data_IF_843175539052
#
_entry.id   IF_843175539052
#
_cell.length_a   1.000
_cell.length_b   1.000
_cell.length_c   1.000
_cell.angle_alpha   90.00
_cell.angle_beta   90.00
_cell.angle_gamma   90.00
#
_symmetry.space_group_name_H-M   'P 1'
#
loop_
_entity.id
_entity.type
_entity.pdbx_description
1 polymer ?
#
# COMPACT_ATOMS: atom_id res chain seq x y z
N UNK A 1 -2.79 6.51 10.94
CA UNK A 1 -3.07 5.87 9.99
C UNK A 1 -4.95 6.49 10.09
N UNK A 2 -5.44 7.06 9.11
CA UNK A 2 -6.87 7.16 9.13
C UNK A 2 -8.21 6.03 8.65
N UNK A 3 -7.87 5.88 7.19
CA UNK A 3 -7.88 4.85 6.70
C UNK A 3 -7.10 3.61 5.96
N UNK A 4 -7.47 2.36 5.79
CA UNK A 4 -6.70 1.32 4.98
C UNK A 4 -7.19 0.79 3.91
N UNK A 5 -7.02 0.26 2.91
CA UNK A 5 -7.73 -0.12 1.95
C UNK A 5 -7.19 -1.24 1.44
N UNK A 6 -7.01 -2.39 1.64
CA UNK A 6 -6.63 -3.85 1.54
C UNK A 6 -7.52 -4.90 0.89
N UNK A 7 -6.96 -5.29 -0.48
CA UNK A 7 -6.80 -6.33 -0.92
C UNK A 7 -6.99 -8.00 -0.37
N UNK A 8 -7.73 -8.40 0.34
CA UNK A 8 -6.87 -9.89 0.44
C UNK A 8 -6.56 -10.83 -0.54
N UNK A 9 -7.94 -10.80 -1.81
CA UNK A 9 -7.81 -11.59 -2.76
C UNK A 9 -7.95 -10.92 -3.63
N UNK A 10 -7.18 -11.38 -4.76
CA UNK A 10 -7.44 -10.41 -6.51
C UNK A 10 -7.00 -11.83 -7.25
N UNK A 11 -8.14 -12.59 -7.05
CA UNK A 11 -7.42 -13.70 -8.59
C UNK A 11 -7.86 -13.57 -9.64
N UNK A 12 -6.95 -13.55 -10.52
CA UNK A 12 -7.03 -13.66 -11.99
C UNK A 12 -7.46 -14.94 -12.54
N UNK A 13 -8.56 -15.14 -13.69
CA UNK A 13 -9.17 -15.75 -14.30
C UNK A 13 -8.85 -15.59 -15.35
N UNK A 14 -9.13 -16.94 -16.44
CA UNK A 14 -9.14 -16.87 -17.82
C UNK A 14 -10.06 -18.05 -17.54
N UNK A 15 -11.09 -18.36 -19.42
CA UNK A 15 -12.01 -18.69 -19.29
C UNK A 15 -11.77 -19.39 -20.69
N UNK A 16 -12.39 -20.53 -20.73
CA UNK A 16 -12.66 -21.50 -22.23
C UNK A 16 -13.88 -21.69 -22.10
N UNK A 17 -14.27 -21.74 -23.77
CA UNK A 17 -15.61 -22.17 -24.38
C UNK A 17 -15.52 -23.73 -24.69
N UNK A 18 -16.43 -24.60 -23.89
CA UNK A 18 -16.07 -25.42 -24.41
C UNK A 18 -18.12 -25.70 -25.11
N UNK A 19 -18.27 -26.00 -26.51
CA UNK A 19 -19.30 -25.43 -26.76
C UNK A 19 -20.04 -24.68 -26.64
N UNK A 20 -21.19 -24.97 -25.97
CA UNK A 20 -22.26 -23.52 -25.34
C UNK A 20 -22.02 -23.22 -23.89
N UNK A 21 -20.71 -24.04 -23.36
CA UNK A 21 -20.86 -23.95 -21.85
C UNK A 21 -18.77 -22.97 -21.68
N UNK A 22 -19.42 -22.08 -21.03
CA UNK A 22 -17.90 -21.47 -20.88
C UNK A 22 -17.04 -21.66 -19.14
N UNK A 23 -16.28 -22.40 -19.64
CA UNK A 23 -15.46 -22.48 -18.09
C UNK A 23 -14.57 -21.75 -17.67
N UNK A 24 -14.37 -21.54 -16.21
CA UNK A 24 -13.78 -20.17 -16.01
C UNK A 24 -12.64 -21.21 -14.82
N UNK A 25 -11.58 -20.47 -14.93
CA UNK A 25 -10.62 -20.62 -13.66
C UNK A 25 -9.65 -20.35 -13.73
N UNK A 26 -8.86 -20.27 -12.00
CA UNK A 26 -8.20 -18.98 -11.69
C UNK A 26 -6.63 -19.53 -12.10
N UNK A 27 -6.12 -18.44 -12.27
CA UNK A 27 -4.50 -18.55 -12.79
C UNK A 27 -3.92 -17.93 -12.25
N UNK A 28 -3.94 -16.71 -11.19
CA UNK A 28 -2.94 -16.21 -10.50
C UNK A 28 -3.46 -15.31 -9.63
N UNK A 29 -2.62 -14.95 -8.52
CA UNK A 29 -3.15 -13.75 -7.84
C UNK A 29 -2.65 -12.31 -7.88
N UNK A 30 -3.11 -11.45 -8.47
CA UNK A 30 -2.51 -9.97 -8.22
C UNK A 30 -2.94 -8.63 -7.40
N UNK A 31 -3.17 -9.65 -6.27
CA UNK A 31 -3.39 -8.36 -5.03
C UNK A 31 -1.89 -7.73 -4.80
N UNK A 32 -1.86 -6.72 -5.38
CA UNK A 32 -0.47 -6.16 -5.78
C UNK A 32 -0.36 -4.79 -4.93
N UNK A 33 -1.16 -4.54 -4.55
CA UNK A 33 -1.59 -2.51 -3.69
C UNK A 33 -1.90 -2.84 -2.81
N UNK A 34 -1.26 -2.27 -1.27
CA UNK A 34 -2.06 -1.46 -0.06
C UNK A 34 -1.87 0.26 -0.15
N UNK A 35 -3.15 0.60 -0.16
CA UNK A 35 -3.27 1.89 0.19
C UNK A 35 -4.08 2.32 1.55
N UNK A 36 -2.70 3.31 2.14
CA UNK A 36 -2.80 3.88 3.47
C UNK A 36 -3.24 5.61 3.62
N UNK A 37 -4.23 5.68 4.09
CA UNK A 37 -4.39 7.57 4.63
C UNK A 37 -4.14 7.40 5.83
N UNK A 38 -3.20 8.74 5.51
CA UNK A 38 -2.82 9.08 6.81
C UNK A 38 -2.88 10.44 7.14
N UNK A 39 -3.07 10.94 8.25
CA UNK A 39 -3.30 12.38 8.73
C UNK A 39 -2.23 13.25 8.85
N UNK A 40 -2.01 14.30 8.75
CA UNK A 40 -0.58 14.86 8.38
C UNK A 40 -0.64 15.66 9.24
N UNK A 41 0.58 15.94 10.01
CA UNK A 41 1.15 16.80 11.28
C UNK A 41 1.54 18.29 10.74
N UNK A 42 1.69 19.01 11.89
CA UNK A 42 2.00 20.36 11.63
C UNK A 42 3.38 20.48 10.88
N UNK A 43 3.80 19.70 11.05
CA UNK A 43 5.19 19.38 10.90
C UNK A 43 5.68 18.91 9.34
N UNK A 44 4.58 18.42 8.47
CA UNK A 44 4.52 18.10 7.61
C UNK A 44 5.31 16.12 7.51
N UNK A 45 5.62 15.44 8.38
CA UNK A 45 6.40 14.67 8.67
C UNK A 45 6.17 13.43 7.48
N UNK A 46 5.06 13.48 7.29
CA UNK A 46 4.76 11.96 6.50
C UNK A 46 5.25 12.42 5.15
N UNK A 47 4.48 13.74 4.43
CA UNK A 47 5.07 14.17 3.27
C UNK A 47 6.61 13.90 3.03
N UNK A 48 7.57 14.99 4.17
CA UNK A 48 8.72 15.05 3.94
C UNK A 48 9.22 13.48 4.36
N UNK A 49 8.68 12.39 4.96
CA UNK A 49 9.51 11.02 4.95
C UNK A 49 9.49 10.06 3.63
N UNK A 50 7.76 10.90 2.67
CA UNK A 50 8.06 10.34 1.28
C UNK A 50 8.82 11.00 0.19
N UNK A 51 9.28 11.80 0.96
CA UNK A 51 10.42 12.62 0.25
C UNK A 51 11.68 11.95 0.25
N UNK A 52 12.32 11.83 1.44
CA UNK A 52 13.46 11.06 1.63
C UNK A 52 13.55 9.48 0.92
N UNK A 53 12.45 8.79 0.99
CA UNK A 53 12.12 7.74 0.50
C UNK A 53 12.29 7.56 -0.93
N UNK A 54 12.16 9.26 -1.48
CA UNK A 54 12.04 9.12 -3.03
C UNK A 54 13.57 9.57 -3.26
N UNK A 55 14.29 9.84 -2.46
CA UNK A 55 15.68 10.38 -2.38
C UNK A 55 16.39 9.14 -2.45
N UNK A 56 15.92 8.07 -1.81
CA UNK A 56 16.82 6.66 -1.59
C UNK A 56 16.69 5.72 -2.89
N UNK A 57 15.23 5.96 -3.47
CA UNK A 57 14.81 5.09 -4.75
C UNK A 57 15.60 5.96 -6.08
N UNK A 58 15.67 7.06 -6.24
CA UNK A 58 16.24 8.54 -6.94
C UNK A 58 17.22 8.70 -6.85
N UNK A 59 18.31 8.59 -6.84
CA UNK A 59 19.55 9.66 -6.58
C UNK A 59 19.39 10.58 -7.25
N UNK A 60 19.56 12.15 -6.69
CA UNK A 60 19.65 13.64 -7.43
C UNK A 60 20.56 12.97 -8.83
N UNK A 61 21.95 12.25 -8.74
CA UNK A 61 22.01 11.98 -10.06
C UNK A 61 22.05 11.14 -11.25
N UNK A 62 20.88 11.01 -10.98
CA UNK A 62 19.91 9.80 -11.78
C UNK A 62 19.83 8.29 -11.84
N UNK A 63 20.82 8.00 -10.74
CA UNK A 63 20.64 6.41 -10.05
C UNK A 63 19.75 5.92 -9.80
N UNK A 64 19.02 4.65 -9.53
CA UNK A 64 18.36 4.21 -8.89
C UNK A 64 18.74 3.32 -7.89
N UNK A 65 18.09 3.15 -6.66
CA UNK A 65 18.65 2.60 -5.21
C UNK A 65 18.12 1.33 -5.53
N UNK A 66 19.13 0.45 -4.96
CA UNK A 66 18.78 -1.19 -4.83
C UNK A 66 17.54 -1.58 -4.26
N UNK A 67 17.00 -2.22 -4.58
CA UNK A 67 15.31 -2.48 -4.18
C UNK A 67 15.55 -3.26 -2.33
N UNK A 68 16.75 -3.40 -1.90
CA UNK A 68 16.92 -3.62 -0.50
C UNK A 68 17.42 -2.36 0.23
N UNK A 69 17.21 -1.25 -0.66
CA UNK A 69 17.26 -0.11 0.18
C UNK A 69 16.39 0.93 0.58
N UNK A 70 15.19 0.49 -0.14
CA UNK A 70 13.54 1.20 -0.26
C UNK A 70 12.45 0.53 0.24
N UNK A 71 13.29 -0.65 0.28
CA UNK A 71 11.75 -1.95 0.70
C UNK A 71 11.48 -2.01 2.20
N UNK A 72 10.12 -1.65 2.67
CA UNK A 72 10.46 -1.45 4.07
C UNK A 72 8.82 -2.57 4.43
N UNK A 73 8.73 -2.92 5.33
CA UNK A 73 7.86 -3.96 6.21
C UNK A 73 6.49 -3.30 6.42
N UNK A 74 5.57 -3.96 5.91
CA UNK A 74 4.22 -3.48 6.19
C UNK A 74 3.44 -4.16 7.11
N UNK A 75 3.01 -3.82 8.40
CA UNK A 75 2.25 -4.90 8.89
C UNK A 75 0.69 -4.32 9.33
N UNK A 76 -0.40 -4.41 9.17
CA UNK A 76 -1.45 -4.51 9.18
C UNK A 76 -2.13 -5.26 9.96
N UNK A 77 -2.54 -4.67 11.33
CA UNK A 77 -3.49 -5.76 12.13
C UNK A 77 -5.05 -4.87 12.28
N UNK A 78 -6.21 -5.98 12.73
CA UNK A 78 -7.41 -5.04 12.91
C UNK A 78 -7.22 -6.19 14.16
N UNK A 79 -7.55 -4.96 15.00
CA UNK A 79 -7.71 -5.11 16.79
C UNK A 79 -9.50 -5.26 17.05
N UNK A 80 -10.03 -6.00 18.13
CA UNK A 80 -11.35 -5.61 18.43
C UNK A 80 -11.36 -4.63 19.22
N UNK A 81 -12.64 -4.03 19.86
CA UNK A 81 -12.60 -2.85 20.37
C UNK A 81 -12.55 -3.12 21.72
N UNK A 82 -12.75 -4.25 22.30
CA UNK A 82 -12.08 -4.87 23.82
C UNK A 82 -10.88 -4.94 24.17
N UNK A 83 -10.31 -5.43 23.43
CA UNK A 83 -8.92 -6.13 23.74
C UNK A 83 -8.12 -5.94 22.16
N UNK A 84 -7.24 -5.11 22.66
CA UNK A 84 -6.35 -4.02 21.89
C UNK A 84 -5.07 -5.30 21.85
N UNK A 85 -4.67 -5.97 22.90
CA UNK A 85 -2.92 -6.84 22.79
C UNK A 85 -3.73 -8.00 21.65
N UNK A 86 -4.27 -8.38 21.17
CA UNK A 86 -4.76 -9.74 20.42
C UNK A 86 -5.62 -9.22 19.25
N UNK A 87 -4.84 -8.82 18.17
CA UNK A 87 -5.06 -8.61 16.82
C UNK A 87 -6.32 -10.14 16.40
N UNK A 88 -7.47 -9.64 15.68
CA UNK A 88 -8.36 -10.66 15.08
C UNK A 88 -7.83 -10.86 13.57
N UNK A 89 -6.65 -10.18 12.68
CA UNK A 89 -6.59 -10.00 11.63
C UNK A 89 -4.91 -9.43 11.92
N UNK A 90 -3.94 -9.81 11.12
CA UNK A 90 -2.92 -9.53 11.12
C UNK A 90 -1.79 -10.14 9.93
N UNK A 91 -1.71 -8.82 8.82
CA UNK A 91 -0.59 -9.33 7.73
C UNK A 91 0.67 -8.72 7.78
N UNK A 92 1.27 -9.21 6.90
CA UNK A 92 2.73 -8.47 6.69
C UNK A 92 3.20 -8.55 5.39
N UNK A 93 3.80 -7.50 4.72
CA UNK A 93 3.92 -7.43 3.49
C UNK A 93 5.58 -6.42 3.72
N UNK A 94 6.45 -7.30 2.60
CA UNK A 94 7.25 -6.17 2.26
C UNK A 94 6.90 -5.62 0.91
N UNK A 95 7.47 -4.38 0.92
CA UNK A 95 6.27 -3.26 0.40
C UNK A 95 7.37 -2.46 -0.33
N UNK A 96 7.19 -1.43 -1.43
CA UNK A 96 8.17 -0.34 -1.73
C UNK A 96 6.56 0.52 -1.91
N UNK A 97 7.08 2.35 -1.09
CA UNK A 97 6.53 2.76 -1.65
C UNK A 97 6.40 3.67 -3.19
N UNK A 98 5.13 3.24 -3.59
CA UNK A 98 4.78 3.11 -4.78
C UNK A 98 4.04 4.67 -5.25
N UNK A 99 3.14 5.33 -4.62
CA UNK A 99 2.85 6.68 -5.21
C UNK A 99 2.38 7.29 -3.99
N UNK A 100 2.52 8.73 -4.31
CA UNK A 100 1.94 9.59 -2.42
C UNK A 100 1.45 10.89 -3.45
N UNK A 101 0.40 11.10 -2.79
CA UNK A 101 -0.46 12.83 -3.64
C UNK A 101 -0.96 13.17 -2.87
N UNK A 102 -1.29 14.43 -3.27
CA UNK A 102 -2.19 15.29 -2.07
C UNK A 102 -2.70 16.43 -2.45
N UNK A 103 -3.57 16.68 -2.11
CA UNK A 103 -4.35 17.63 -2.74
C UNK A 103 -4.53 18.92 -1.94
N UNK A 104 -3.32 20.07 -2.37
CA UNK A 104 -3.22 21.30 -1.32
C UNK A 104 -4.26 22.47 -1.93
N UNK A 105 -5.51 22.47 -0.80
CA UNK A 105 -6.41 23.57 -0.78
C UNK A 105 -5.93 25.00 -0.20
N UNK A 106 -5.87 26.00 -0.41
CA UNK A 106 -5.98 27.14 0.82
C UNK A 106 -6.77 27.39 1.57
N UNK A 107 -8.29 27.25 0.87
CA UNK A 107 -9.31 26.61 1.82
C UNK A 107 -10.25 25.89 2.44
N UNK A 108 -8.98 24.80 2.61
CA UNK A 108 -9.79 23.62 2.97
C UNK A 108 -9.39 23.99 4.68
N UNK A 109 -10.03 24.02 5.36
CA UNK A 109 -9.80 24.37 6.89
C UNK A 109 -10.04 23.12 7.66
N UNK A 110 -9.83 21.64 7.03
CA UNK A 110 -9.87 20.44 7.78
C UNK A 110 -8.11 20.17 7.67
N UNK A 111 -8.11 18.75 8.31
CA UNK A 111 -7.04 18.24 8.67
C UNK A 111 -6.64 17.47 7.10
N UNK A 112 -5.37 18.01 7.04
CA UNK A 112 -4.34 17.41 5.64
C UNK A 112 -4.50 15.98 5.55
N UNK A 113 -4.89 15.42 4.81
CA UNK A 113 -4.96 13.80 4.57
C UNK A 113 -3.80 13.58 3.58
N UNK A 114 -3.32 12.46 3.58
CA UNK A 114 -1.76 11.97 2.78
C UNK A 114 -2.00 10.92 2.50
N UNK A 115 -2.60 10.18 1.14
CA UNK A 115 -2.98 8.48 0.71
C UNK A 115 -1.29 8.13 0.64
N UNK A 116 -1.09 7.34 1.04
CA UNK A 116 0.09 6.70 0.33
C UNK A 116 -0.26 5.11 -0.07
N UNK A 117 0.12 4.96 -1.39
CA UNK A 117 -0.15 3.84 -2.01
C UNK A 117 1.40 2.81 -2.11
N UNK A 118 1.40 2.07 -1.08
CA UNK A 118 2.51 0.93 -1.47
C UNK A 118 2.28 -0.75 -2.39
N UNK A 119 3.42 -0.82 -2.53
CA UNK A 119 3.77 -1.78 -4.01
C UNK A 119 3.89 -3.14 -3.05
N UNK A 120 3.14 -4.63 -3.14
CA UNK A 120 3.58 -5.10 -2.55
C UNK A 120 4.50 -5.99 -3.39
N UNK A 121 6.13 -5.86 -3.03
CA UNK A 121 7.32 -6.69 -4.04
C UNK A 121 7.56 -8.05 -3.50
N UNK A 122 7.09 -8.24 -2.14
CA UNK A 122 7.26 -9.80 -2.33
C UNK A 122 5.90 -10.21 -0.82
N UNK A 123 5.08 -11.16 -1.02
CA UNK A 123 4.30 -11.84 0.17
C UNK A 123 5.40 -12.34 1.42
N UNK A 124 4.92 -11.66 2.58
CA UNK A 124 5.68 -12.47 3.62
C UNK A 124 4.98 -13.84 3.92
N UNK A 125 5.11 -14.81 3.87
CA UNK A 125 5.16 -15.76 5.02
C UNK A 125 4.71 -16.03 6.52
#
# INVERSE_FOLDING_TARGET
ATSCSLSVLDAQSDSVQAGHYQQNFITGNSSNEVQVTFLETKGAAILNAARQIKEIMFAPDGTQGLPAEYMMRLKISLFPRNNRSNPVFSEEWLVALQASSVDLAAQNKDALEVPLTFLKMYPML
#
